data_IF_589584495169
#
_entry.id   IF_589584495169
#
_cell.length_a   1.000
_cell.length_b   1.000
_cell.length_c   1.000
_cell.angle_alpha   90.00
_cell.angle_beta   90.00
_cell.angle_gamma   90.00
#
_symmetry.space_group_name_H-M   'P 1'
#
loop_
_entity.id
_entity.type
_entity.pdbx_description
1 polymer ?
#
# COMPACT_ATOMS: atom_id res chain seq x y z
N UNK A 1 -8.33 12.13 7.53
CA UNK A 1 -8.32 11.20 6.93
C UNK A 1 -6.47 10.98 6.43
N UNK A 2 -5.83 10.11 6.72
CA UNK A 2 -5.01 9.50 6.40
C UNK A 2 -4.67 8.51 5.57
N UNK A 3 -3.41 8.57 4.64
CA UNK A 3 -3.11 7.57 3.70
C UNK A 3 -1.91 7.43 4.04
N UNK A 4 -1.81 5.76 3.25
CA UNK A 4 0.00 5.59 3.30
C UNK A 4 0.02 5.70 1.68
N UNK A 5 1.37 6.16 1.13
CA UNK A 5 2.28 6.39 -0.01
C UNK A 5 3.01 5.05 0.10
N UNK A 6 2.94 4.26 -0.64
CA UNK A 6 4.01 3.13 -0.76
C UNK A 6 4.22 3.08 -2.16
N UNK A 7 6.03 3.23 -2.48
CA UNK A 7 6.61 3.33 -3.69
C UNK A 7 7.51 2.18 -4.10
N UNK A 8 7.54 2.09 -5.40
CA UNK A 8 8.84 0.90 -6.13
C UNK A 8 8.87 0.79 -7.67
N UNK A 9 9.28 -0.08 -7.66
CA UNK A 9 9.62 -0.88 -9.70
C UNK A 9 8.62 -0.97 -10.13
N UNK A 10 7.52 -0.95 -10.78
CA UNK A 10 6.79 -0.93 -11.76
C UNK A 10 7.09 -2.37 -12.54
N UNK A 11 6.92 -3.14 -12.15
CA UNK A 11 6.81 -5.02 -12.62
C UNK A 11 5.52 -5.60 -12.32
N UNK A 12 5.43 -6.67 -13.02
CA UNK A 12 3.88 -7.62 -12.67
C UNK A 12 4.21 -7.90 -10.99
N UNK A 13 3.19 -8.00 -10.55
CA UNK A 13 2.95 -8.07 -9.09
C UNK A 13 3.34 -7.15 -8.15
N UNK A 14 4.07 -5.63 -8.48
CA UNK A 14 4.80 -4.76 -7.54
C UNK A 14 3.78 -4.30 -6.28
N UNK A 15 2.18 -4.92 -6.86
CA UNK A 15 1.51 -4.06 -5.36
C UNK A 15 1.04 -5.76 -4.22
N UNK A 16 1.17 -7.11 -5.03
CA UNK A 16 0.42 -7.98 -4.49
C UNK A 16 1.32 -8.59 -3.08
N UNK A 17 2.78 -8.13 -3.20
CA UNK A 17 3.31 -8.19 -1.46
C UNK A 17 3.03 -6.99 -0.46
N UNK A 18 2.41 -6.02 -0.97
CA UNK A 18 1.93 -5.20 0.05
C UNK A 18 0.92 -5.73 0.34
N UNK A 19 -0.60 -5.91 -0.07
CA UNK A 19 -1.66 -6.56 -0.05
C UNK A 19 -1.58 -7.91 1.15
N UNK A 20 -0.84 -8.61 0.61
CA UNK A 20 -0.12 -9.63 1.41
C UNK A 20 0.08 -9.63 2.73
N UNK A 21 1.15 -8.16 3.10
CA UNK A 21 0.99 -8.34 4.30
C UNK A 21 0.13 -7.62 5.27
N UNK A 22 -0.63 -6.57 4.31
CA UNK A 22 -1.77 -5.72 4.92
C UNK A 22 -3.30 -7.34 5.35
N UNK A 23 -2.98 -8.39 4.34
CA UNK A 23 -4.03 -9.47 4.68
C UNK A 23 -3.43 -10.39 5.93
N UNK A 24 -2.09 -10.55 5.88
CA UNK A 24 -1.75 -11.17 7.32
C UNK A 24 -1.55 -10.46 8.46
N UNK A 25 -1.57 -9.08 8.88
CA UNK A 25 -2.20 -8.39 9.74
C UNK A 25 -3.47 -8.16 10.22
N UNK A 26 -4.53 -8.43 8.97
CA UNK A 26 -6.13 -8.52 9.06
C UNK A 26 -6.35 -6.92 8.84
N UNK A 27 -5.88 -6.19 8.59
CA UNK A 27 -6.00 -5.17 7.98
C UNK A 27 -6.67 -5.01 6.56
N UNK A 28 -7.46 -4.38 6.43
CA UNK A 28 -8.36 -3.89 5.03
C UNK A 28 -8.36 -2.82 4.79
N UNK A 29 -7.88 -2.90 3.13
CA UNK A 29 -7.70 -1.82 2.20
C UNK A 29 -9.23 -1.55 1.96
N UNK A 30 -9.75 -0.37 2.10
CA UNK A 30 -11.13 -0.09 1.94
C UNK A 30 -11.07 0.92 0.27
N UNK A 31 -10.31 1.45 -0.03
CA UNK A 31 -9.75 1.99 -1.02
C UNK A 31 -8.04 2.24 -1.28
N UNK A 32 -8.08 2.12 -2.91
CA UNK A 32 -6.73 2.88 -2.96
C UNK A 32 -6.36 3.21 -4.69
N UNK A 33 -5.80 3.96 -4.66
CA UNK A 33 -5.17 4.34 -6.27
C UNK A 33 -3.93 3.95 -6.84
N UNK A 34 -2.86 3.54 -7.53
CA UNK A 34 -2.12 3.48 -8.46
C UNK A 34 -1.85 4.43 -9.61
N UNK A 35 -0.14 5.17 -9.90
CA UNK A 35 -0.15 6.06 -10.85
C UNK A 35 1.39 5.12 -10.99
N UNK A 36 1.47 5.16 -12.31
CA UNK A 36 2.99 4.90 -12.90
C UNK A 36 3.19 6.08 -13.15
N UNK A 37 4.65 6.32 -12.90
CA UNK A 37 5.93 7.27 -13.82
C UNK A 37 6.30 6.54 -14.85
N UNK A 38 6.69 7.15 -15.98
CA UNK A 38 7.17 6.82 -16.84
C UNK A 38 9.05 6.78 -15.71
N UNK A 39 9.56 5.82 -16.73
CA UNK A 39 10.90 4.90 -16.08
C UNK A 39 10.72 4.19 -15.62
N UNK A 40 9.89 3.19 -15.16
CA UNK A 40 9.97 2.05 -14.77
C UNK A 40 8.99 1.95 -13.02
N UNK A 41 8.51 3.06 -12.59
CA UNK A 41 8.82 3.78 -11.05
C UNK A 41 7.30 3.41 -10.95
N UNK A 42 6.19 2.83 -9.77
CA UNK A 42 5.37 3.36 -9.14
C UNK A 42 4.88 4.16 -8.07
N UNK A 43 3.80 5.18 -7.72
CA UNK A 43 3.36 5.57 -6.92
C UNK A 43 1.66 4.71 -5.94
N UNK A 44 1.61 4.16 -5.25
CA UNK A 44 0.61 3.39 -4.83
C UNK A 44 0.01 4.30 -3.38
N UNK A 45 -1.28 5.05 -3.29
CA UNK A 45 -1.93 5.31 -2.00
C UNK A 45 -2.64 4.18 -1.71
N UNK A 46 -2.92 4.08 -0.25
CA UNK A 46 -3.61 3.47 0.24
C UNK A 46 -4.39 3.55 1.33
N UNK A 47 -6.03 3.59 1.61
CA UNK A 47 -6.80 4.31 2.27
C UNK A 47 -7.20 2.44 3.29
N UNK A 48 -6.88 2.86 4.67
CA UNK A 48 -7.56 2.02 5.82
C UNK A 48 -7.94 2.94 6.99
N UNK A 49 -8.81 1.97 7.80
CA UNK A 49 -9.93 3.16 8.35
C UNK A 49 -8.95 3.19 9.75
N UNK A 50 -8.88 4.51 9.78
CA UNK A 50 -8.44 5.32 11.57
C UNK A 50 -7.60 4.35 12.48
N UNK A 51 -8.58 3.77 12.66
CA UNK A 51 -7.65 2.23 14.14
C UNK A 51 -6.66 1.60 13.60
N UNK A 52 -6.36 1.05 12.29
CA UNK A 52 -5.63 0.69 11.57
C UNK A 52 -4.60 1.01 10.96
N UNK A 53 -4.46 2.48 11.05
CA UNK A 53 -3.57 3.10 10.17
C UNK A 53 -2.44 2.85 10.53
N UNK A 54 -1.33 3.19 11.81
CA UNK A 54 -0.44 2.62 12.57
C UNK A 54 0.21 1.16 12.32
N UNK A 55 -0.97 0.34 12.43
CA UNK A 55 -0.31 -1.20 12.37
C UNK A 55 -0.41 -1.20 10.97
N UNK A 56 -0.85 -0.48 10.20
CA UNK A 56 -0.67 -1.15 8.43
C UNK A 56 0.34 -0.13 8.31
N UNK A 57 0.78 1.16 8.47
CA UNK A 57 2.15 1.45 8.29
C UNK A 57 3.54 0.47 8.76
N UNK A 58 3.44 0.03 9.68
CA UNK A 58 4.11 -1.10 10.32
C UNK A 58 4.56 -2.70 9.55
N UNK A 59 2.98 -2.53 9.15
CA UNK A 59 3.28 -4.05 8.47
C UNK A 59 3.67 -3.81 6.74
N UNK A 60 3.73 -2.61 6.16
CA UNK A 60 4.11 -2.38 4.97
C UNK A 60 5.56 -1.52 5.01
N UNK A 61 6.11 -1.42 6.16
CA UNK A 61 7.28 -0.91 6.49
C UNK A 61 8.25 0.72 6.60
N UNK A 62 6.54 1.39 6.76
CA UNK A 62 6.43 3.11 6.82
C UNK A 62 6.68 3.80 8.22
#
# INVERSE_FOLDING_TARGET
NHALLVQGEDVPGAVVGIHEKLYRAGINVYASTGVTAGRGSYGYILYVRPEDFEEAAEAVGL
#
